data_IF_523175978868
#
_entry.id   IF_523175978868
#
_cell.length_a   1.000
_cell.length_b   1.000
_cell.length_c   1.000
_cell.angle_alpha   90.00
_cell.angle_beta   90.00
_cell.angle_gamma   90.00
#
_symmetry.space_group_name_H-M   'P 1'
#
loop_
_entity.id
_entity.type
_entity.pdbx_description
1 polymer ?
#
# COMPACT_ATOMS: atom_id res chain seq x y z
N UNK A 1 13.59 -7.36 12.19
CA UNK A 1 12.81 -7.18 10.70
C UNK A 1 12.30 -5.61 11.05
N UNK A 2 13.05 -4.69 10.45
CA UNK A 2 12.74 -3.23 10.61
C UNK A 2 11.05 -3.16 10.53
N UNK A 3 10.56 -3.40 11.59
CA UNK A 3 8.93 -2.70 11.27
C UNK A 3 9.12 -1.46 10.60
N UNK A 4 8.47 -0.76 9.70
CA UNK A 4 8.45 0.32 9.09
C UNK A 4 7.67 1.32 9.74
N UNK A 5 7.66 2.69 9.95
CA UNK A 5 7.28 3.93 10.58
C UNK A 5 6.25 3.96 10.88
N UNK A 6 5.33 4.85 11.75
CA UNK A 6 4.00 4.87 11.64
C UNK A 6 3.51 5.74 10.42
N UNK A 7 4.13 6.45 9.60
CA UNK A 7 4.14 6.77 8.28
C UNK A 7 4.66 6.27 6.99
N UNK A 8 3.98 6.22 5.94
CA UNK A 8 3.97 5.95 4.69
C UNK A 8 5.56 6.34 4.29
N UNK A 9 6.70 4.80 3.74
CA UNK A 9 7.58 5.50 3.24
C UNK A 9 6.99 5.98 1.62
N UNK A 10 8.11 6.17 1.24
CA UNK A 10 8.66 6.74 -0.42
C UNK A 10 8.22 5.71 -1.23
N UNK A 11 8.88 4.77 -0.91
CA UNK A 11 8.41 3.15 -1.44
C UNK A 11 7.08 2.94 -1.76
N UNK A 12 6.43 2.84 -0.10
CA UNK A 12 4.77 2.71 -0.18
C UNK A 12 4.19 3.61 -1.20
N UNK A 13 4.62 4.92 -0.94
CA UNK A 13 3.73 6.20 -1.69
C UNK A 13 4.03 5.78 -3.45
N UNK A 14 5.16 5.29 -3.68
CA UNK A 14 5.30 5.00 -4.99
C UNK A 14 4.48 3.55 -5.62
N UNK A 15 4.74 2.90 -4.99
CA UNK A 15 3.88 1.30 -5.12
C UNK A 15 2.23 1.73 -5.08
N UNK A 16 2.00 3.04 -4.24
CA UNK A 16 0.43 2.75 -4.29
C UNK A 16 0.02 3.47 -5.86
N UNK A 17 0.82 4.74 -5.97
CA UNK A 17 0.84 5.64 -7.46
C UNK A 17 0.87 4.70 -8.12
N UNK A 18 1.49 4.15 -8.45
CA UNK A 18 1.81 3.01 -9.54
C UNK A 18 0.85 2.56 -9.58
N UNK A 19 0.30 1.25 -9.11
CA UNK A 19 -1.19 0.49 -8.71
C UNK A 19 -2.21 1.36 -9.45
N UNK A 20 -2.51 2.22 -8.74
CA UNK A 20 -3.93 3.35 -8.90
C UNK A 20 -3.79 3.25 -10.46
N UNK A 21 -2.22 3.99 -11.01
CA UNK A 21 -2.41 4.34 -12.47
C UNK A 21 -2.53 3.31 -13.04
N UNK A 22 -1.85 1.86 -13.13
CA UNK A 22 -2.09 0.48 -13.67
C UNK A 22 -3.61 0.11 -13.71
N UNK A 23 -3.95 0.03 -12.60
CA UNK A 23 -5.95 -0.04 -12.49
C UNK A 23 -6.83 0.63 -13.19
N UNK A 24 -6.26 2.02 -13.30
CA UNK A 24 -7.38 3.12 -14.48
C UNK A 24 -6.79 3.15 -15.44
N UNK A 25 -5.85 2.31 -16.19
CA UNK A 25 -5.53 1.90 -17.90
C UNK A 25 -6.34 0.13 -17.60
N UNK A 26 -6.37 -0.76 -16.68
CA UNK A 26 -7.32 -1.51 -17.09
C UNK A 26 -8.75 -1.89 -16.96
N UNK A 27 -9.40 -0.27 -16.16
CA UNK A 27 -10.80 0.25 -16.22
C UNK A 27 -11.29 0.72 -17.37
N UNK A 28 -10.03 1.53 -17.68
CA UNK A 28 -10.35 2.01 -19.83
C UNK A 28 -10.61 0.79 -21.10
N UNK A 29 -9.67 -0.42 -20.77
CA UNK A 29 -10.10 -1.53 -21.33
C UNK A 29 -11.40 -2.33 -20.51
N UNK A 30 -11.40 -1.94 -19.30
CA UNK A 30 -12.54 -3.06 -18.91
C UNK A 30 -13.46 -2.15 -17.71
N UNK A 31 -13.98 -1.64 -18.31
CA UNK A 31 -15.34 -0.77 -17.28
C UNK A 31 -15.99 -1.42 -16.86
N UNK A 32 -16.46 -3.02 -16.86
CA UNK A 32 -17.09 -3.91 -16.13
C UNK A 32 -16.67 -4.33 -15.01
N UNK A 33 -15.28 -4.12 -14.78
CA UNK A 33 -14.56 -4.90 -13.63
C UNK A 33 -15.17 -4.18 -12.70
N UNK A 34 -15.31 -5.36 -11.96
CA UNK A 34 -15.91 -4.96 -10.14
C UNK A 34 -15.20 -5.92 -9.04
N UNK A 35 -14.56 -5.96 -7.88
CA UNK A 35 -14.09 -6.65 -7.25
C UNK A 35 -14.82 -7.64 -6.82
N UNK A 36 -14.38 -9.15 -6.41
CA UNK A 36 -14.83 -10.45 -6.09
C UNK A 36 -16.21 -10.19 -5.18
N UNK A 37 -15.94 -9.51 -4.24
CA UNK A 37 -17.07 -8.83 -3.03
C UNK A 37 -18.23 -8.47 -3.17
N UNK A 38 -18.28 -7.48 -4.62
CA UNK A 38 -19.39 -6.15 -5.93
C UNK A 38 -19.71 -7.30 -6.67
N UNK A 39 -19.10 -8.39 -6.86
CA UNK A 39 -19.70 -8.52 -8.01
C UNK A 39 -21.42 -8.18 -8.04
N UNK A 40 -22.47 -8.66 -6.87
CA UNK A 40 -23.48 -8.90 -7.26
C UNK A 40 -24.08 -7.36 -7.07
N UNK A 41 -23.28 -6.54 -7.53
CA UNK A 41 -24.03 -4.94 -8.05
C UNK A 41 -24.23 -4.91 -9.11
N UNK A 42 -25.39 -4.33 -9.79
CA UNK A 42 -25.69 -4.08 -11.41
C UNK A 42 -24.89 -3.57 -12.07
N UNK A 43 -24.45 -4.02 -13.20
CA UNK A 43 -23.09 -3.97 -14.30
C UNK A 43 -23.51 -2.14 -14.51
N UNK A 44 -24.49 -1.71 -14.86
CA UNK A 44 -24.50 -0.17 -14.98
C UNK A 44 -24.09 0.48 -13.86
N UNK A 45 -24.12 0.05 -12.69
CA UNK A 45 -23.71 0.79 -11.48
C UNK A 45 -22.10 1.06 -11.26
N UNK A 46 -21.65 -0.25 -11.40
CA UNK A 46 -20.36 -0.51 -11.76
C UNK A 46 -19.16 0.31 -12.72
N UNK A 47 -20.30 0.18 -13.57
CA UNK A 47 -20.00 0.87 -15.10
C UNK A 47 -19.47 2.40 -14.55
N UNK A 48 -20.57 3.20 -13.71
CA UNK A 48 -20.43 4.53 -14.03
C UNK A 48 -19.70 4.70 -13.05
N UNK A 49 -19.36 4.15 -11.74
CA UNK A 49 -18.51 4.32 -10.58
C UNK A 49 -16.78 4.49 -11.58
N UNK A 50 -16.83 3.15 -12.24
CA UNK A 50 -14.98 3.10 -12.96
C UNK A 50 -14.95 4.33 -13.69
N UNK A 51 -15.96 4.59 -14.86
CA UNK A 51 -16.21 5.91 -15.48
C UNK A 51 -15.45 6.91 -15.06
N UNK A 52 -16.30 7.44 -13.45
CA UNK A 52 -16.35 8.23 -12.98
C UNK A 52 -15.04 8.31 -12.07
N UNK A 53 -13.98 7.57 -11.59
CA UNK A 53 -13.15 7.24 -10.30
C UNK A 53 -11.98 7.53 -11.20
N UNK A 54 -11.13 7.58 -12.41
CA UNK A 54 -9.89 8.31 -13.39
C UNK A 54 -10.14 9.71 -12.99
N UNK A 55 -11.51 9.81 -13.10
CA UNK A 55 -11.88 11.58 -13.66
C UNK A 55 -12.49 12.29 -12.20
N UNK A 56 -12.27 11.76 -10.92
CA UNK A 56 -13.05 12.54 -10.15
C UNK A 56 -11.82 12.88 -9.05
N UNK A 57 -11.48 13.57 -8.23
CA UNK A 57 -9.86 13.59 -7.55
C UNK A 57 -10.38 13.18 -6.26
N UNK A 58 -11.58 12.60 -5.94
CA UNK A 58 -11.91 11.87 -4.52
C UNK A 58 -12.29 10.64 -4.45
N UNK A 59 -12.85 10.29 -6.19
CA UNK A 59 -13.40 8.64 -5.95
C UNK A 59 -12.22 7.72 -6.71
N UNK A 60 -11.64 7.01 -5.31
CA UNK A 60 -10.78 5.89 -5.46
C UNK A 60 -11.34 4.40 -6.58
N UNK A 61 -11.17 3.82 -7.18
CA UNK A 61 -12.06 2.45 -7.70
C UNK A 61 -12.27 1.50 -6.91
N UNK A 62 -13.11 0.90 -6.83
CA UNK A 62 -14.11 -0.35 -5.94
C UNK A 62 -12.90 -1.34 -5.82
N UNK A 63 -12.85 -1.49 -4.87
CA UNK A 63 -11.88 -2.33 -3.79
C UNK A 63 -10.15 -1.63 -3.57
N UNK A 64 -10.27 -0.63 -4.04
CA UNK A 64 -8.66 0.30 -3.78
C UNK A 64 -8.18 0.42 -2.53
N UNK A 65 -9.36 1.06 -1.30
CA UNK A 65 -9.23 0.76 0.08
C UNK A 65 -8.67 -0.61 0.38
N UNK A 66 -9.16 -1.74 0.17
CA UNK A 66 -9.19 -3.14 0.89
C UNK A 66 -7.84 -3.88 -0.19
N UNK A 67 -7.18 -3.13 -0.85
CA UNK A 67 -5.98 -4.28 -1.73
C UNK A 67 -6.48 -5.12 -2.71
N UNK A 68 -7.90 -4.69 -3.54
CA UNK A 68 -8.64 -5.88 -4.39
C UNK A 68 -9.01 -5.48 -5.26
N UNK A 69 -8.27 -4.34 -5.79
CA UNK A 69 -8.36 -3.75 -7.18
C UNK A 69 -7.28 -5.26 -7.95
N UNK A 70 -7.44 -5.02 -9.40
CA UNK A 70 -6.84 -6.09 -10.38
C UNK A 70 -5.46 -5.68 -10.41
N UNK A 71 -5.26 -4.45 -10.23
CA UNK A 71 -3.74 -4.47 -10.02
C UNK A 71 -3.16 -4.42 -8.86
N UNK A 72 -4.04 -4.59 -7.54
CA UNK A 72 -3.06 -5.32 -6.39
C UNK A 72 -3.14 -7.09 -6.58
N UNK A 73 -4.19 -7.69 -7.23
CA UNK A 73 -3.74 -8.86 -7.46
C UNK A 73 -2.81 -9.23 -7.93
N UNK A 74 -2.36 -8.15 -9.76
CA UNK A 74 -1.35 -8.61 -10.47
C UNK A 74 -0.08 -8.47 -9.69
N UNK A 75 0.20 -7.76 -8.56
CA UNK A 75 0.77 -7.46 -7.87
C UNK A 75 1.12 -8.74 -7.21
N UNK A 76 0.62 -9.16 -6.42
CA UNK A 76 0.86 -10.50 -5.56
C UNK A 76 1.44 -11.70 -6.58
N UNK A 77 0.43 -11.94 -7.41
CA UNK A 77 0.93 -13.05 -8.27
C UNK A 77 2.73 -12.56 -8.89
N UNK A 78 2.93 -11.20 -9.27
CA UNK A 78 4.40 -10.80 -9.61
C UNK A 78 5.46 -10.97 -8.25
N UNK A 79 4.84 -10.28 -7.03
CA UNK A 79 5.76 -10.90 -5.81
C UNK A 79 5.74 -12.59 -5.95
N UNK A 80 4.96 -13.50 -5.86
CA UNK A 80 4.77 -14.54 -5.47
C UNK A 80 5.88 -15.31 -6.70
N UNK A 81 5.70 -14.79 -7.92
CA UNK A 81 7.18 -15.19 -9.13
C UNK A 81 8.51 -14.48 -8.69
N UNK A 82 8.70 -14.11 -7.58
CA UNK A 82 10.35 -13.94 -7.40
C UNK A 82 10.80 -14.94 -6.22
N UNK A 83 11.61 -14.92 -6.56
CA UNK A 83 12.87 -15.25 -5.11
C UNK A 83 12.59 -15.45 -4.05
N UNK A 84 12.65 -15.95 -3.37
CA UNK A 84 11.90 -16.60 -2.05
C UNK A 84 12.27 -15.88 -0.85
N UNK A 85 13.65 -15.92 -0.91
CA UNK A 85 14.56 -14.26 -0.48
C UNK A 85 13.81 -13.09 -0.13
N UNK A 86 13.27 -12.76 -1.66
CA UNK A 86 12.62 -11.20 -1.91
C UNK A 86 10.84 -11.21 -1.56
N UNK A 87 10.17 -12.68 -1.57
CA UNK A 87 9.16 -12.66 -1.50
C UNK A 87 8.37 -11.42 -0.65
N UNK A 88 9.58 -12.09 1.10
CA UNK A 88 8.49 -11.61 2.19
C UNK A 88 8.31 -10.23 2.05
N UNK A 89 9.91 -9.72 1.73
CA UNK A 89 9.64 -7.84 2.06
C UNK A 89 9.21 -7.63 0.78
N UNK A 90 8.69 -8.11 -0.39
CA UNK A 90 7.78 -7.47 -1.16
C UNK A 90 6.26 -7.33 -0.46
N UNK A 91 5.66 -8.43 -0.16
CA UNK A 91 4.41 -9.11 0.84
C UNK A 91 4.25 -7.74 1.35
N UNK A 92 5.20 -7.17 2.45
CA UNK A 92 5.56 -6.40 3.45
C UNK A 92 5.41 -5.22 2.97
N UNK A 93 6.22 -4.66 1.64
CA UNK A 93 5.95 -3.55 0.91
C UNK A 93 4.73 -3.46 0.44
N UNK A 94 3.91 -3.78 -0.28
CA UNK A 94 2.22 -4.18 -0.80
C UNK A 94 1.58 -4.11 -0.04
N UNK A 95 1.43 -5.09 1.36
CA UNK A 95 0.59 -4.86 2.61
C UNK A 95 0.49 -3.32 3.40
N UNK A 96 2.01 -2.92 3.49
CA UNK A 96 2.31 -1.19 4.17
C UNK A 96 1.52 -0.59 2.55
N UNK A 97 1.72 -0.43 1.91
CA UNK A 97 0.89 0.35 0.81
C UNK A 97 -0.74 0.83 1.08
N UNK A 98 -1.48 -0.81 0.75
CA UNK A 98 -2.46 -0.57 1.00
C UNK A 98 -3.05 -0.30 2.07
N UNK A 99 -2.84 -0.56 3.28
CA UNK A 99 -2.04 -0.09 4.94
C UNK A 99 -2.76 1.26 4.67
N UNK A 100 -2.09 1.99 4.24
CA UNK A 100 -1.55 3.47 4.31
C UNK A 100 -2.77 4.64 3.46
N UNK A 101 -3.20 3.38 2.10
CA UNK A 101 -4.55 4.05 1.32
C UNK A 101 -5.44 4.88 2.25
N UNK A 102 -5.45 4.25 3.51
CA UNK A 102 -6.39 5.12 4.07
C UNK A 102 -5.77 5.13 5.72
N UNK A 103 -6.43 7.06 6.23
CA UNK A 103 -5.72 6.70 7.71
C UNK A 103 -6.58 5.48 8.70
N UNK A 104 -6.30 5.08 8.57
CA UNK A 104 -6.73 3.75 9.92
C UNK A 104 -6.32 4.24 11.19
N UNK A 105 -7.51 4.63 12.27
CA UNK A 105 -7.14 4.74 13.43
C UNK A 105 -7.43 3.17 14.26
N UNK A 106 -7.30 2.12 13.17
CA UNK A 106 -7.09 0.86 13.90
C UNK A 106 -6.11 0.40 14.03
N UNK A 107 -5.60 -0.44 15.24
CA UNK A 107 -4.39 -1.25 15.20
C UNK A 107 -3.86 -1.90 14.09
N UNK A 108 -2.50 -1.06 13.75
CA UNK A 108 -1.70 -1.81 12.37
C UNK A 108 -1.52 -3.42 12.42
N UNK A 109 -1.14 -4.03 11.75
CA UNK A 109 -1.03 -5.80 11.63
C UNK A 109 0.27 -5.95 12.21
N UNK A 110 0.61 -7.12 12.21
CA UNK A 110 1.82 -7.92 13.16
C UNK A 110 3.10 -7.05 12.79
N UNK A 111 3.47 -6.52 11.78
CA UNK A 111 4.84 -5.89 11.39
C UNK A 111 5.02 -4.47 12.16
N UNK A 112 3.80 -4.01 12.75
CA UNK A 112 3.60 -2.68 13.46
C UNK A 112 3.31 -2.41 15.16
N UNK A 113 4.13 -3.70 15.84
CA UNK A 113 4.82 -4.03 16.53
C UNK A 113 5.94 -2.77 16.97
N UNK A 114 6.30 -1.71 16.27
CA UNK A 114 7.31 -0.82 16.05
C UNK A 114 7.52 -0.58 17.61
N UNK A 115 8.44 -0.58 18.22
CA UNK A 115 8.95 0.09 19.29
C UNK A 115 10.19 1.06 19.04
N UNK A 116 10.07 2.62 19.30
CA UNK A 116 10.84 3.59 18.95
C UNK A 116 12.02 2.39 19.56
N UNK A 117 13.54 2.32 19.06
CA UNK A 117 14.58 2.48 19.27
C UNK A 117 14.98 3.54 20.30
N UNK A 118 15.39 3.56 21.70
CA UNK A 118 15.83 4.59 22.44
C UNK A 118 17.11 4.59 21.77
N UNK A 119 16.89 5.62 21.03
CA UNK A 119 18.96 6.13 20.76
C UNK A 119 19.01 6.79 21.79
N UNK A 120 19.85 5.67 22.53
CA UNK A 120 20.93 6.56 23.55
C UNK A 120 21.60 7.53 22.85
N UNK A 121 21.71 8.46 23.34
CA UNK A 121 22.55 9.65 22.43
C UNK A 121 23.62 9.45 23.57
N UNK A 122 25.09 8.42 23.15
CA UNK A 122 26.08 8.72 23.70
C UNK A 122 26.87 9.90 23.82
N UNK A 123 26.27 10.30 24.83
CA UNK A 123 27.35 11.56 25.21
C UNK A 123 28.49 11.43 25.82
N UNK A 124 29.60 10.37 24.59
CA UNK A 124 30.71 10.49 24.99
C UNK A 124 31.18 12.34 25.36
N UNK A 125 31.26 12.40 26.79
CA UNK A 125 32.47 13.55 27.32
C UNK A 125 33.65 13.05 26.82
N UNK A 126 33.89 13.48 25.57
CA UNK A 126 35.16 14.05 25.38
C UNK A 126 35.64 15.50 25.74
N UNK A 127 36.29 15.92 26.89
CA UNK A 127 36.93 16.51 27.70
C UNK A 127 38.29 16.33 27.44
N UNK A 128 39.33 16.25 26.94
CA UNK A 128 40.44 16.01 26.65
C UNK A 128 41.60 17.36 27.16
N UNK A 129 42.01 16.96 28.64
CA UNK A 129 43.45 17.42 28.93
C UNK A 129 43.78 18.55 28.67
N UNK A 130 43.85 20.17 29.09
CA UNK A 130 45.20 21.07 29.06
C UNK A 130 46.32 20.68 30.79
N UNK A 131 47.20 20.39 30.13
CA UNK A 131 48.34 20.59 31.00
C UNK A 131 48.41 22.13 31.43
#
# INVERSE_FOLDING_TARGET
MNAGGPLPSSAERGLNKRLLVEHFAHLEGQPDWAPSALHRWPRAVVRLHNRLSPRLPMTHPLGWIEGTTWADDEERERIDGLADDKQESARTLHERAVFFRVLRTGSPPGWADWKPEDDEVDETDDRGEAD
#
